data_IF_915023723881
#
_entry.id   IF_915023723881
#
_cell.length_a   1.000
_cell.length_b   1.000
_cell.length_c   1.000
_cell.angle_alpha   90.00
_cell.angle_beta   90.00
_cell.angle_gamma   90.00
#
_symmetry.space_group_name_H-M   'P 1'
#
loop_
_entity.id
_entity.type
_entity.pdbx_description
1 polymer ?
#
# COMPACT_ATOMS: atom_id res chain seq x y z
N UNK A 1 9.63 18.31 21.96
CA UNK A 1 11.11 18.60 21.90
C UNK A 1 11.85 17.37 21.16
N UNK A 2 12.09 17.82 19.62
CA UNK A 2 12.52 16.35 18.78
C UNK A 2 14.68 16.59 19.36
N UNK A 3 14.72 15.06 19.64
CA UNK A 3 16.29 15.16 20.63
C UNK A 3 17.49 15.55 19.13
N UNK A 4 18.50 15.79 19.57
CA UNK A 4 19.26 16.46 19.04
C UNK A 4 19.97 15.22 17.70
N UNK A 5 19.71 14.39 18.24
CA UNK A 5 20.67 13.26 17.40
C UNK A 5 19.03 12.90 16.82
N UNK A 6 18.03 13.14 16.57
CA UNK A 6 16.89 12.59 16.05
C UNK A 6 16.73 13.93 14.81
N UNK A 7 16.84 14.79 15.27
CA UNK A 7 17.25 16.32 14.17
C UNK A 7 18.13 15.81 13.05
N UNK A 8 19.76 15.49 13.50
CA UNK A 8 20.71 15.06 12.92
C UNK A 8 20.21 14.14 12.25
N UNK A 9 19.62 12.88 12.47
CA UNK A 9 19.25 12.01 11.56
C UNK A 9 18.11 12.23 9.97
N UNK A 10 17.26 13.18 10.78
CA UNK A 10 15.91 14.22 9.68
C UNK A 10 16.98 14.47 8.83
N UNK A 11 18.25 15.38 9.12
CA UNK A 11 18.99 15.96 8.09
C UNK A 11 19.80 15.17 6.87
N UNK A 12 19.96 13.96 7.59
CA UNK A 12 20.30 12.91 6.60
C UNK A 12 19.85 12.89 6.04
N UNK A 13 18.97 12.12 6.11
CA UNK A 13 17.79 11.52 4.91
C UNK A 13 17.31 12.51 3.89
N UNK A 14 17.15 14.02 4.69
CA UNK A 14 16.58 14.68 3.64
C UNK A 14 17.76 15.03 2.59
N UNK A 15 19.01 14.48 3.11
CA UNK A 15 20.06 15.08 2.53
C UNK A 15 20.37 14.23 1.51
N UNK A 16 20.41 13.14 1.69
CA UNK A 16 20.29 11.33 1.00
C UNK A 16 19.35 11.54 -0.41
N UNK A 17 17.84 11.70 0.31
CA UNK A 17 16.79 11.74 -0.55
C UNK A 17 17.32 12.96 -1.88
N UNK A 18 17.44 14.46 -1.11
CA UNK A 18 17.66 15.21 -2.04
C UNK A 18 19.04 15.12 -3.11
N UNK A 19 20.19 14.50 -2.54
CA UNK A 19 21.20 14.12 -3.47
C UNK A 19 20.87 13.10 -4.12
N UNK A 20 20.10 12.14 -4.02
CA UNK A 20 19.31 11.28 -4.81
C UNK A 20 18.10 12.22 -6.00
N UNK A 21 18.03 13.23 -5.81
CA UNK A 21 17.44 13.82 -6.44
C UNK A 21 17.94 14.76 -7.38
N UNK A 22 19.21 15.52 -7.02
CA UNK A 22 20.51 16.67 -7.70
C UNK A 22 21.03 15.68 -8.69
N UNK A 23 21.35 14.65 -8.76
CA UNK A 23 21.89 14.25 -9.93
C UNK A 23 21.32 12.87 -10.41
N UNK A 24 20.79 13.27 -11.62
CA UNK A 24 20.05 12.45 -12.51
C UNK A 24 20.88 11.59 -13.39
N UNK A 25 22.19 11.65 -13.27
CA UNK A 25 22.96 10.17 -14.14
C UNK A 25 23.79 9.60 -12.60
N UNK A 26 23.82 9.76 -11.33
CA UNK A 26 23.70 8.85 -10.46
C UNK A 26 22.49 7.87 -10.02
N UNK A 27 21.77 8.23 -10.66
CA UNK A 27 19.79 7.50 -10.41
C UNK A 27 20.36 6.04 -11.02
N UNK A 28 19.16 5.63 -10.41
CA UNK A 28 18.61 4.08 -11.30
C UNK A 28 18.18 4.49 -12.33
N UNK A 29 18.44 5.91 -13.28
CA UNK A 29 18.96 5.44 -14.62
C UNK A 29 19.33 4.20 -15.14
N UNK A 30 18.42 3.18 -15.56
CA UNK A 30 19.30 2.05 -16.34
C UNK A 30 20.19 0.99 -16.24
N UNK A 31 19.74 0.86 -15.52
CA UNK A 31 21.01 -0.66 -14.88
C UNK A 31 22.28 -0.79 -13.64
N UNK A 32 22.55 0.10 -13.37
CA UNK A 32 23.70 0.62 -12.74
C UNK A 32 24.45 0.59 -11.36
N UNK A 33 22.99 1.23 -10.49
CA UNK A 33 23.16 1.22 -8.96
C UNK A 33 22.09 0.19 -8.19
N UNK A 34 22.40 -0.66 -8.13
CA UNK A 34 21.28 -1.61 -7.51
C UNK A 34 21.51 -1.84 -6.39
N UNK A 35 21.98 -0.93 -5.39
CA UNK A 35 22.23 -0.36 -3.97
C UNK A 35 20.95 0.83 -3.19
N UNK A 36 20.16 0.37 -2.68
CA UNK A 36 19.28 1.15 -2.03
C UNK A 36 20.32 1.68 -0.82
N UNK A 37 20.51 2.70 -0.18
CA UNK A 37 21.53 3.03 0.75
C UNK A 37 20.81 2.75 2.00
N UNK A 38 21.59 2.21 2.82
CA UNK A 38 20.47 1.89 4.14
C UNK A 38 20.07 3.13 5.37
N UNK A 39 20.24 3.97 4.78
CA UNK A 39 19.86 5.42 5.07
C UNK A 39 18.62 5.50 4.40
N UNK A 40 18.39 5.07 2.87
CA UNK A 40 17.11 5.59 2.40
C UNK A 40 16.28 3.74 2.40
N UNK A 41 16.80 2.70 2.84
CA UNK A 41 16.24 1.36 3.09
C UNK A 41 15.61 1.49 4.49
N UNK A 42 16.30 2.47 5.23
CA UNK A 42 15.52 3.38 6.92
C UNK A 42 13.94 3.69 6.59
N UNK A 43 13.80 4.69 5.30
CA UNK A 43 12.91 5.50 5.62
C UNK A 43 11.95 4.61 4.57
N UNK A 44 12.16 3.71 3.86
CA UNK A 44 10.90 2.50 3.33
C UNK A 44 10.69 1.49 4.45
N UNK A 45 11.65 1.49 5.84
CA UNK A 45 11.20 0.22 6.62
C UNK A 45 10.05 1.25 7.62
N UNK A 46 10.61 2.62 7.88
CA UNK A 46 9.60 3.72 8.72
C UNK A 46 7.98 3.97 7.88
N UNK A 47 8.17 3.76 6.81
CA UNK A 47 6.76 3.67 5.54
C UNK A 47 5.94 2.54 5.70
N UNK A 48 6.76 1.73 5.62
CA UNK A 48 6.38 0.00 6.07
C UNK A 48 5.58 0.08 7.60
N UNK A 49 6.33 0.21 8.29
CA UNK A 49 5.84 0.47 9.85
C UNK A 49 4.50 1.01 10.23
N UNK A 50 4.92 2.55 9.57
CA UNK A 50 3.82 3.73 9.96
C UNK A 50 2.66 3.88 8.77
N UNK A 51 3.12 4.04 7.96
CA UNK A 51 2.43 4.51 6.62
C UNK A 51 2.29 5.99 6.61
N UNK A 52 2.99 6.53 7.39
CA UNK A 52 2.99 8.26 7.39
C UNK A 52 4.29 8.44 6.36
N UNK A 53 3.58 9.09 4.99
CA UNK A 53 4.41 9.95 4.48
C UNK A 53 5.58 11.10 5.05
N UNK A 54 6.83 10.56 5.64
CA UNK A 54 7.79 12.35 5.95
C UNK A 54 8.35 12.70 5.44
N UNK A 55 8.34 12.54 4.08
CA UNK A 55 9.47 13.60 3.67
C UNK A 55 8.56 14.10 2.21
N UNK A 56 8.71 15.21 0.85
CA UNK A 56 8.19 15.24 -0.13
C UNK A 56 8.49 14.22 -0.98
N UNK A 57 7.10 14.11 -1.22
CA UNK A 57 6.51 13.11 -2.26
C UNK A 57 7.21 12.87 -3.94
N UNK A 58 7.94 14.08 -4.06
CA UNK A 58 9.08 13.99 -5.48
C UNK A 58 10.29 12.83 -5.01
N UNK A 59 10.37 12.55 -3.92
CA UNK A 59 11.77 12.07 -3.34
C UNK A 59 11.87 10.78 -3.35
N UNK A 60 10.22 10.70 -2.64
CA UNK A 60 9.83 9.45 -1.65
C UNK A 60 9.25 8.33 -3.29
N UNK A 61 8.72 9.16 -4.10
CA UNK A 61 8.01 8.62 -5.34
C UNK A 61 9.29 7.85 -5.96
N UNK A 62 10.31 8.27 -6.07
CA UNK A 62 11.75 7.85 -6.64
C UNK A 62 12.20 6.93 -6.00
N UNK A 63 11.78 7.29 -4.97
CA UNK A 63 12.59 5.70 -3.79
C UNK A 63 11.75 4.34 -3.99
N UNK A 64 10.33 5.01 -4.00
CA UNK A 64 9.79 3.98 -4.36
C UNK A 64 9.21 2.86 -5.53
N UNK A 65 9.40 4.10 -6.64
CA UNK A 65 10.15 3.53 -8.19
C UNK A 65 11.22 2.57 -7.85
N UNK A 66 12.34 2.95 -7.65
CA UNK A 66 13.67 2.07 -7.64
C UNK A 66 13.36 0.63 -6.76
N UNK A 67 12.72 0.98 -5.90
CA UNK A 67 12.99 0.21 -4.91
C UNK A 67 11.57 -1.16 -5.61
N UNK A 68 10.23 -0.71 -6.32
CA UNK A 68 9.27 -1.58 -6.67
C UNK A 68 10.37 -2.32 -8.15
N UNK A 69 11.20 -1.52 -9.14
CA UNK A 69 11.73 -2.21 -10.41
C UNK A 69 12.56 -3.63 -9.86
N UNK A 70 13.33 -2.99 -8.81
CA UNK A 70 14.44 -4.15 -8.06
C UNK A 70 13.60 -5.20 -7.47
N UNK A 71 12.59 -5.13 -6.85
CA UNK A 71 11.55 -5.98 -6.10
C UNK A 71 11.05 -6.87 -7.79
N UNK A 72 10.35 -6.01 -8.84
CA UNK A 72 10.14 -6.79 -10.18
C UNK A 72 11.43 -7.75 -10.75
N UNK A 73 12.38 -7.14 -10.39
CA UNK A 73 13.53 -7.88 -10.82
C UNK A 73 13.90 -9.53 -10.08
N UNK A 74 14.00 -9.12 -8.61
CA UNK A 74 14.53 -10.03 -8.14
C UNK A 74 13.20 -11.33 -8.02
N UNK A 75 11.95 -11.28 -8.21
CA UNK A 75 10.91 -12.42 -8.17
C UNK A 75 11.05 -12.93 -9.88
N UNK A 76 11.18 -12.31 -10.93
CA UNK A 76 11.62 -12.25 -12.16
C UNK A 76 12.47 -13.36 -12.34
N UNK A 77 13.75 -13.07 -11.40
CA UNK A 77 14.78 -13.91 -11.67
C UNK A 77 14.54 -15.05 -10.33
N UNK A 78 13.76 -14.93 -9.45
CA UNK A 78 13.37 -16.18 -8.99
C UNK A 78 12.22 -17.65 -9.66
N UNK A 79 11.15 -16.32 -10.47
CA UNK A 79 10.17 -17.29 -11.29
C UNK A 79 10.81 -18.25 -12.62
N UNK A 80 12.12 -17.73 -12.94
CA UNK A 80 12.96 -18.32 -14.04
C UNK A 80 13.62 -19.60 -13.24
N UNK A 81 13.73 -20.00 -12.10
CA UNK A 81 14.82 -20.88 -11.64
C UNK A 81 13.72 -21.82 -11.06
N UNK A 82 12.34 -21.42 -10.85
CA UNK A 82 11.68 -22.82 -10.25
C UNK A 82 10.34 -21.92 -10.90
N UNK A 83 9.63 -22.87 -12.42
CA UNK A 83 8.54 -22.73 -13.11
C UNK A 83 7.90 -23.29 -12.15
N UNK A 84 6.35 -22.44 -11.77
CA UNK A 84 5.37 -22.98 -10.67
C UNK A 84 4.71 -23.99 -11.87
N UNK A 85 4.80 -25.07 -11.79
CA UNK A 85 3.44 -26.08 -12.48
C UNK A 85 2.10 -25.55 -12.36
N UNK A 86 1.85 -25.75 -13.80
CA UNK A 86 0.11 -25.41 -13.93
C UNK A 86 -0.68 -23.77 -14.19
N UNK A 87 0.00 -22.75 -13.60
CA UNK A 87 -0.23 -21.35 -14.27
C UNK A 87 0.23 -20.91 -15.67
N UNK A 88 -1.20 -21.35 -16.45
CA UNK A 88 -0.42 -21.19 -17.96
C UNK A 88 -0.14 -19.76 -18.17
N UNK A 89 1.20 -19.81 -18.22
CA UNK A 89 1.35 -18.59 -19.53
C UNK A 89 2.62 -19.01 -20.56
N UNK A 90 1.95 -18.96 -21.77
CA UNK A 90 2.20 -19.78 -22.73
C UNK A 90 3.80 -19.13 -23.30
N UNK A 91 4.55 -20.08 -23.81
CA UNK A 91 5.68 -19.92 -23.89
C UNK A 91 6.05 -18.53 -25.00
N UNK A 92 5.07 -18.37 -26.13
CA UNK A 92 5.17 -17.19 -26.83
C UNK A 92 4.39 -16.14 -26.52
N UNK A 93 4.50 -15.91 -25.32
CA UNK A 93 4.27 -14.32 -24.81
C UNK A 93 4.77 -14.19 -23.13
N UNK A 94 5.73 -14.99 -22.65
CA UNK A 94 6.72 -14.55 -21.58
C UNK A 94 7.32 -13.33 -21.55
N UNK A 95 7.71 -12.45 -22.51
CA UNK A 95 8.68 -11.73 -22.03
C UNK A 95 7.73 -10.17 -22.48
N UNK A 96 6.88 -9.79 -23.87
CA UNK A 96 6.57 -8.66 -23.96
C UNK A 96 5.37 -8.32 -23.15
N UNK A 97 4.72 -8.78 -22.60
CA UNK A 97 3.31 -8.85 -21.78
C UNK A 97 3.93 -8.65 -20.03
N UNK A 98 5.11 -8.81 -19.68
CA UNK A 98 5.59 -8.71 -18.60
C UNK A 98 6.12 -7.58 -17.92
N UNK A 99 7.22 -7.14 -19.85
CA UNK A 99 7.84 -5.71 -19.29
C UNK A 99 6.82 -4.50 -19.49
N UNK A 100 5.89 -5.31 -20.15
CA UNK A 100 4.49 -4.09 -20.38
C UNK A 100 3.80 -3.88 -18.89
N UNK A 101 3.35 -4.80 -18.59
CA UNK A 101 2.59 -4.97 -17.08
C UNK A 101 3.62 -4.20 -15.92
N UNK A 102 4.68 -4.72 -15.62
CA UNK A 102 5.97 -4.26 -15.17
C UNK A 102 6.45 -2.35 -15.02
N UNK A 103 6.17 -2.35 -16.59
CA UNK A 103 5.90 -0.90 -16.85
C UNK A 103 4.55 -0.18 -16.81
N UNK A 104 3.67 -0.95 -16.77
CA UNK A 104 2.28 -0.29 -16.18
C UNK A 104 2.17 -0.15 -14.69
N UNK A 105 2.49 -0.90 -13.72
CA UNK A 105 2.81 -0.43 -12.24
C UNK A 105 3.77 0.76 -12.39
N UNK A 106 4.67 0.65 -12.85
CA UNK A 106 5.60 1.96 -12.60
C UNK A 106 5.08 2.73 -13.09
N UNK A 107 4.22 3.18 -14.57
CA UNK A 107 3.42 4.00 -15.04
C UNK A 107 2.69 4.58 -13.69
N UNK A 108 1.54 3.68 -13.71
CA UNK A 108 0.90 3.99 -12.19
C UNK A 108 1.04 4.98 -11.22
N UNK A 109 2.12 4.22 -10.31
CA UNK A 109 2.90 5.11 -9.22
C UNK A 109 3.36 6.14 -9.48
N UNK A 110 3.66 6.56 -10.67
CA UNK A 110 4.18 7.65 -11.23
C UNK A 110 3.40 8.79 -11.19
N UNK A 111 2.04 7.90 -11.71
CA UNK A 111 0.85 8.75 -12.00
C UNK A 111 -0.09 9.92 -10.29
N UNK A 112 0.62 9.17 -9.52
CA UNK A 112 0.03 10.11 -8.02
C UNK A 112 0.73 11.39 -8.17
N UNK A 113 0.31 12.31 -7.71
CA UNK A 113 0.81 13.38 -7.44
C UNK A 113 0.92 13.72 -5.35
N UNK A 114 0.32 13.14 -4.92
CA UNK A 114 0.79 12.55 -4.23
C UNK A 114 0.82 11.07 -3.55
N UNK A 115 0.99 10.92 -2.23
CA UNK A 115 1.44 9.59 -1.44
C UNK A 115 -0.18 8.57 -1.55
N UNK A 116 -0.21 7.77 -1.89
CA UNK A 116 -0.99 6.81 -2.25
C UNK A 116 -2.05 6.50 -0.63
N UNK A 117 -3.38 6.45 -0.63
CA UNK A 117 -3.42 5.78 1.30
C UNK A 117 -3.11 4.47 1.37
N UNK A 118 -2.19 3.70 0.16
CA UNK A 118 -2.08 2.21 0.46
C UNK A 118 -0.85 1.98 0.58
N UNK A 119 0.36 3.43 0.68
CA UNK A 119 1.18 3.76 0.61
C UNK A 119 2.30 2.19 1.42
N UNK A 120 1.42 2.12 3.02
CA UNK A 120 2.07 1.08 4.19
C UNK A 120 2.12 -0.35 3.15
N UNK A 121 0.81 -0.93 2.50
CA UNK A 121 0.70 -1.91 2.17
C UNK A 121 1.90 -2.17 0.75
N UNK A 122 1.69 -0.98 -0.14
CA UNK A 122 2.60 -0.94 -0.91
C UNK A 122 4.44 -1.53 -0.72
N UNK A 123 4.19 -0.21 0.60
CA UNK A 123 6.49 -0.67 1.37
C UNK A 123 6.03 -2.00 1.67
N UNK A 124 5.08 -2.30 2.40
CA UNK A 124 5.69 -3.77 2.88
C UNK A 124 5.89 -5.13 1.72
N UNK A 125 5.00 -4.87 0.72
CA UNK A 125 5.49 -5.86 -0.40
C UNK A 125 6.30 -5.95 -1.11
N UNK A 126 6.62 -4.26 -1.10
CA UNK A 126 7.82 -4.27 -2.35
C UNK A 126 9.34 -4.13 -1.74
N UNK A 127 9.23 -4.41 -0.30
CA UNK A 127 10.42 -4.54 0.86
C UNK A 127 10.58 -6.49 1.12
N UNK A 128 9.49 -6.97 1.07
CA UNK A 128 9.78 -8.40 0.66
C UNK A 128 9.28 -9.11 0.18
N UNK A 129 9.18 -9.36 -1.26
CA UNK A 129 8.31 -9.34 -2.21
C UNK A 129 8.52 -11.44 -2.56
N UNK A 130 9.10 -11.83 -2.43
CA UNK A 130 9.34 -13.08 -1.85
C UNK A 130 8.69 -13.59 -0.48
N UNK A 131 8.72 -13.09 0.18
CA UNK A 131 7.83 -13.51 1.39
C UNK A 131 6.06 -13.45 1.09
N UNK A 132 5.95 -12.47 0.30
CA UNK A 132 4.86 -11.90 0.35
C UNK A 132 4.00 -12.98 -1.18
N UNK A 133 5.15 -12.98 -1.71
CA UNK A 133 4.27 -13.52 -3.36
C UNK A 133 5.56 -14.55 -3.79
N UNK A 134 5.16 -15.92 -4.21
CA UNK A 134 6.06 -17.02 -4.70
C UNK A 134 6.01 -17.27 -6.29
N UNK A 135 5.32 -16.35 -6.79
CA UNK A 135 5.01 -15.98 -8.42
C UNK A 135 4.80 -14.46 -8.64
N UNK A 136 5.75 -13.85 -9.58
CA UNK A 136 5.52 -12.84 -10.01
C UNK A 136 4.30 -12.27 -10.72
N UNK A 137 3.52 -13.10 -11.44
CA UNK A 137 2.05 -12.65 -11.78
C UNK A 137 1.34 -12.27 -10.71
N UNK A 138 1.48 -13.22 -9.56
CA UNK A 138 0.92 -12.57 -8.49
C UNK A 138 1.01 -11.29 -7.45
N UNK A 139 2.55 -11.15 -7.68
CA UNK A 139 3.04 -9.98 -7.16
C UNK A 139 2.56 -8.36 -8.22
N UNK A 140 2.77 -8.39 -9.47
CA UNK A 140 2.11 -7.89 -10.31
C UNK A 140 0.46 -7.24 -10.19
N UNK A 141 -0.14 -8.58 -10.05
CA UNK A 141 -1.55 -8.49 -9.78
C UNK A 141 -1.90 -7.61 -8.53
N UNK A 142 -0.97 -7.89 -7.08
CA UNK A 142 -1.52 -7.28 -5.77
C UNK A 142 -1.08 -6.03 -6.19
N UNK A 143 0.10 -5.28 -6.42
CA UNK A 143 0.57 -3.98 -6.79
C UNK A 143 0.19 -3.71 -8.05
N UNK A 144 -0.96 -3.82 -8.96
CA UNK A 144 -1.77 -3.37 -9.47
C UNK A 144 -3.45 -2.47 -9.07
N UNK A 145 -3.72 -3.94 -8.03
CA UNK A 145 -4.64 -3.80 -7.31
C UNK A 145 -4.37 -2.21 -6.08
N UNK A 146 -3.54 -2.28 -5.39
CA UNK A 146 -2.94 -1.07 -4.57
C UNK A 146 -2.88 -0.04 -4.70
N UNK A 147 -2.16 0.32 -6.48
CA UNK A 147 -1.92 1.53 -7.13
C UNK A 147 -3.75 1.85 -7.82
N UNK A 148 -4.60 0.67 -7.93
CA UNK A 148 -6.29 1.33 -8.59
C UNK A 148 -6.54 2.20 -8.06
N UNK A 149 -6.09 2.57 -6.91
CA UNK A 149 -7.26 3.92 -5.97
C UNK A 149 -6.59 4.96 -6.30
N UNK A 150 -7.58 6.23 -6.34
CA UNK A 150 -7.37 7.10 -6.35
C UNK A 150 -7.28 8.29 -5.63
N UNK A 151 -7.27 7.54 -3.97
CA UNK A 151 -7.23 9.02 -2.97
C UNK A 151 -5.65 8.87 -2.53
N UNK A 152 -5.08 9.90 -1.77
CA UNK A 152 -3.68 10.37 -1.94
C UNK A 152 -4.03 11.06 -0.13
N UNK A 153 -2.94 10.75 0.58
CA UNK A 153 -2.81 11.26 2.30
C UNK A 153 -1.85 12.89 1.86
N UNK A 154 -1.98 13.35 2.92
CA UNK A 154 -1.21 14.48 3.18
C UNK A 154 0.53 14.07 3.36
N UNK A 155 1.33 14.50 3.24
CA UNK A 155 2.89 14.55 3.74
C UNK A 155 2.69 14.79 4.53
N UNK A 156 3.40 14.88 5.73
CA UNK A 156 3.91 14.75 7.02
C UNK A 156 4.98 15.76 7.32
N UNK A 157 5.54 16.57 8.45
CA UNK A 157 6.48 17.11 8.78
C UNK A 157 7.89 15.76 9.79
N UNK A 158 8.68 15.83 9.05
CA UNK A 158 9.39 14.27 9.75
C UNK A 158 9.40 14.45 11.19
N UNK A 159 9.55 16.10 11.76
CA UNK A 159 9.49 16.14 13.17
C UNK A 159 8.38 16.29 14.00
N UNK A 160 7.19 16.07 13.03
CA UNK A 160 5.99 16.15 13.88
C UNK A 160 5.32 14.48 13.88
N UNK A 161 5.77 13.69 12.69
CA UNK A 161 5.35 12.53 12.73
C UNK A 161 5.30 11.39 13.94
N UNK A 162 5.99 11.60 14.74
CA UNK A 162 5.92 11.01 15.68
C UNK A 162 4.59 11.17 16.75
N UNK A 163 4.12 12.38 16.93
CA UNK A 163 3.19 12.52 17.54
C UNK A 163 1.78 12.02 16.69
N UNK A 164 1.91 12.30 14.97
CA UNK A 164 0.98 11.52 14.24
C UNK A 164 0.73 10.31 14.73
N UNK A 165 1.68 9.48 14.40
CA UNK A 165 1.76 7.80 14.89
C UNK A 165 1.11 6.87 15.90
N UNK A 166 1.48 8.24 16.94
CA UNK A 166 1.14 7.85 18.40
C UNK A 166 -0.49 7.95 18.84
N UNK A 167 -1.24 8.95 17.96
CA UNK A 167 -2.61 9.40 17.66
C UNK A 167 -3.43 7.97 17.03
N UNK A 168 -2.26 7.18 16.06
CA UNK A 168 -3.22 6.41 15.40
C UNK A 168 -2.97 4.88 16.51
N UNK A 169 -2.06 4.66 16.91
CA UNK A 169 -1.59 3.56 17.72
C UNK A 169 -2.35 3.48 19.68
N UNK A 170 -3.10 4.78 19.21
CA UNK A 170 -3.28 4.83 20.55
C UNK A 170 -5.19 4.97 20.84
N UNK A 171 -5.92 3.95 20.93
CA UNK A 171 -7.06 4.36 20.61
C UNK A 171 -7.06 5.29 22.15
N UNK A 172 -7.33 6.39 22.55
CA UNK A 172 -7.59 6.92 23.61
C UNK A 172 -8.96 6.42 23.95
N UNK A 173 -9.80 5.96 24.82
CA UNK A 173 -10.96 5.82 25.50
C UNK A 173 -11.89 6.92 25.29
N UNK A 174 -12.15 6.98 24.05
CA UNK A 174 -13.14 8.09 23.63
C UNK A 174 -14.17 8.11 24.89
N UNK A 175 -14.32 8.68 26.30
CA UNK A 175 -15.11 8.68 27.03
C UNK A 175 -16.62 9.21 25.99
N UNK A 176 -17.44 7.87 26.12
CA UNK A 176 -18.52 8.37 25.08
C UNK A 176 -19.45 8.75 26.10
N UNK A 177 -19.49 9.86 26.50
CA UNK A 177 -21.01 10.59 27.23
C UNK A 177 -21.08 11.28 25.94
N UNK A 178 -22.36 10.47 25.53
CA UNK A 178 -23.87 10.73 25.14
C UNK A 178 -24.81 9.58 25.32
N UNK A 179 -25.67 9.38 26.04
CA UNK A 179 -26.83 8.31 25.67
C UNK A 179 -27.66 8.91 24.56
N UNK A 180 -27.25 8.25 23.69
CA UNK A 180 -28.65 7.91 22.39
C UNK A 180 -29.81 7.78 22.70
N UNK A 181 -30.50 8.98 22.88
CA UNK A 181 -32.03 8.85 23.30
C UNK A 181 -32.59 8.82 21.75
N UNK A 182 -32.87 6.61 22.42
CA UNK A 182 -33.99 6.57 21.38
C UNK A 182 -35.33 7.07 21.36
N UNK A 183 -35.56 7.09 19.70
CA UNK A 183 -36.85 7.74 19.44
C UNK A 183 -37.98 6.83 20.02
N UNK A 184 -38.79 7.51 21.30
CA UNK A 184 -40.01 7.23 21.58
C UNK A 184 -41.13 7.02 20.47
N UNK A 185 -41.08 5.95 20.22
CA UNK A 185 -42.57 5.71 19.37
C UNK A 185 -43.94 6.36 19.51
N UNK A 186 -44.04 7.28 18.92
CA UNK A 186 -45.41 8.16 18.67
C UNK A 186 -46.01 7.10 18.85
N UNK A 187 -47.34 6.56 19.89
CA UNK A 187 -48.49 5.72 19.89
C UNK A 187 -49.36 6.13 18.77
N UNK A 188 -49.48 5.36 17.84
CA UNK A 188 -50.48 5.97 16.54
C UNK A 188 -51.64 5.54 16.67
N UNK A 189 -52.66 5.66 17.77
CA UNK A 189 -53.96 4.69 17.61
C UNK A 189 -54.71 4.50 16.67
N UNK A 190 -55.21 3.20 16.46
CA UNK A 190 -56.21 3.33 15.54
C UNK A 190 -56.16 2.44 14.30
N UNK A 191 -56.69 0.96 14.14
CA UNK A 191 -57.27 0.45 13.28
C UNK A 191 -56.76 -0.06 12.01
N UNK A 192 -57.13 -1.83 11.91
CA UNK A 192 -57.06 -2.64 10.92
C UNK A 192 -56.11 -3.92 11.21
N UNK A 193 -56.65 -4.74 11.69
CA UNK A 193 -56.49 -6.44 11.29
C UNK A 193 -55.79 -7.04 9.69
N UNK A 194 -54.84 -7.34 10.15
CA UNK A 194 -54.15 -7.70 8.73
C UNK A 194 -52.90 -8.78 9.35
N UNK A 195 -53.13 -10.33 9.90
CA UNK A 195 -52.50 -11.12 9.71
C UNK A 195 -51.64 -11.62 8.22
N UNK A 196 -50.58 -11.23 8.92
CA UNK A 196 -49.37 -11.84 7.63
C UNK A 196 -48.17 -12.40 8.42
N UNK A 197 -48.51 -13.92 8.05
CA UNK A 197 -47.33 -14.91 8.79
C UNK A 197 -45.64 -14.81 8.14
N UNK A 198 -44.93 -14.49 8.69
CA UNK A 198 -43.67 -14.57 8.37
C UNK A 198 -43.07 -16.09 7.80
N UNK A 199 -43.24 -15.95 6.92
CA UNK A 199 -42.28 -17.07 6.34
C UNK A 199 -41.22 -16.87 5.78
N UNK A 200 -39.90 -17.43 6.79
CA UNK A 200 -38.55 -17.10 6.79
C UNK A 200 -37.95 -18.26 5.45
N UNK A 201 -37.08 -17.90 4.50
CA UNK A 201 -36.66 -17.87 3.26
C UNK A 201 -36.06 -19.17 3.41
N UNK A 202 -35.58 -19.56 2.90
CA UNK A 202 -33.73 -20.42 2.49
C UNK A 202 -34.13 -22.01 3.27
N UNK A 203 -35.00 -23.06 3.10
CA UNK A 203 -34.63 -24.09 2.68
C UNK A 203 -34.90 -24.96 1.49
N UNK A 204 -33.70 -25.02 0.69
CA UNK A 204 -34.26 -25.79 -0.46
C UNK A 204 -33.85 -27.22 -0.59
N UNK A 205 -34.86 -27.85 -1.49
CA UNK A 205 -35.63 -28.58 -1.91
C UNK A 205 -34.89 -29.11 -3.32
N UNK A 206 -34.34 -30.01 -2.94
CA UNK A 206 -33.49 -30.72 -4.21
C UNK A 206 -34.35 -32.09 -4.14
N UNK A 207 -34.94 -31.71 -5.75
CA UNK A 207 -35.78 -33.20 -6.25
C UNK A 207 -35.25 -33.84 -7.25
N UNK A 208 -35.29 -35.40 -6.99
CA UNK A 208 -34.98 -36.32 -7.60
C UNK A 208 -34.86 -37.94 -7.23
N UNK A 209 -35.36 -38.85 -7.20
CA UNK A 209 -36.38 -39.28 -7.59
C UNK A 209 -37.25 -40.42 -7.20
#
# INVERSE_FOLDING_TARGET
MTSAVEEQRILENEKELAGAWASPSLRFAKGDVTAISPVLERVLLEMRQTGVPCYAWEHLKVLLLAKLKLALDQVHAGDKQTPTPGVGWSPTNRNNRFDERCANVTGLLNTFEGPPFTLQRLTEIIMEPEKSYKSLHKLINALEKLLAVSSTIQVVNPRTAPAIVQQFRSPSPTEVDSPIARPIPQTVEGVGELDVAARAPWSGTETAA
#
